data_IF_351738233547
#
_entry.id   IF_351738233547
#
_cell.length_a   1.000
_cell.length_b   1.000
_cell.length_c   1.000
_cell.angle_alpha   90.00
_cell.angle_beta   90.00
_cell.angle_gamma   90.00
#
_symmetry.space_group_name_H-M   'P 1'
#
loop_
_entity.id
_entity.type
_entity.pdbx_description
1 polymer ?
#
# COMPACT_ATOMS: atom_id res chain seq x y z
N UNK A 1 18.21 0.91 -38.65
CA UNK A 1 16.82 1.10 -37.66
C UNK A 1 16.13 0.27 -38.14
N UNK A 2 15.88 -0.87 -36.16
CA UNK A 2 14.42 -1.21 -36.16
C UNK A 2 14.85 -1.73 -34.68
N UNK A 3 14.12 -1.28 -34.14
CA UNK A 3 12.85 -1.45 -33.15
C UNK A 3 13.53 -2.45 -31.83
N UNK A 4 13.98 -1.36 -30.76
CA UNK A 4 13.66 -1.85 -29.31
C UNK A 4 12.42 -2.47 -28.78
N UNK A 5 12.12 -3.81 -29.09
CA UNK A 5 11.13 -3.94 -28.67
C UNK A 5 11.45 -5.48 -27.22
N UNK A 6 10.93 -4.63 -26.45
CA UNK A 6 9.85 -5.60 -25.30
C UNK A 6 10.81 -6.94 -24.21
N UNK A 7 10.14 -6.60 -23.56
CA UNK A 7 9.92 -7.63 -22.25
C UNK A 7 11.27 -7.55 -20.91
N UNK A 8 11.33 -6.09 -20.29
CA UNK A 8 11.14 -6.13 -19.34
C UNK A 8 10.33 -6.53 -18.58
N UNK A 9 9.99 -7.74 -18.38
CA UNK A 9 9.77 -8.44 -17.38
C UNK A 9 10.55 -8.35 -15.68
N UNK A 10 10.17 -7.32 -15.09
CA UNK A 10 11.29 -7.34 -14.05
C UNK A 10 10.29 -8.41 -13.27
N UNK A 11 11.11 -9.80 -13.49
CA UNK A 11 10.50 -10.72 -12.19
C UNK A 11 10.60 -9.95 -10.97
N UNK A 12 8.98 -9.50 -10.28
CA UNK A 12 9.65 -9.24 -9.02
C UNK A 12 9.55 -9.93 -7.93
N UNK A 13 10.90 -10.59 -7.75
CA UNK A 13 11.42 -11.92 -7.00
C UNK A 13 10.71 -10.94 -5.52
N UNK A 14 10.50 -11.74 -4.61
CA UNK A 14 9.05 -11.29 -3.49
C UNK A 14 10.32 -10.81 -2.29
N UNK A 15 11.01 -9.99 -2.45
CA UNK A 15 11.97 -10.22 -1.19
C UNK A 15 12.66 -7.94 -2.10
N UNK A 16 12.20 -7.36 -1.21
CA UNK A 16 11.78 -6.10 -1.48
C UNK A 16 10.80 -5.41 -1.64
N UNK A 17 9.58 -5.62 -0.92
CA UNK A 17 8.16 -5.02 -0.90
C UNK A 17 8.34 -3.72 -0.12
N UNK A 18 8.48 -2.54 -1.04
CA UNK A 18 8.25 -1.19 -0.67
C UNK A 18 7.35 -0.75 0.02
N UNK A 19 6.96 -0.30 1.20
CA UNK A 19 5.93 0.09 1.77
C UNK A 19 6.11 1.40 2.59
N UNK A 20 5.17 2.12 2.18
CA UNK A 20 5.14 3.26 3.15
C UNK A 20 4.10 3.35 4.21
N UNK A 21 4.73 4.25 5.46
CA UNK A 21 3.72 4.81 6.59
C UNK A 21 3.48 6.38 6.44
N UNK A 22 2.28 6.51 6.02
CA UNK A 22 1.57 8.10 6.52
C UNK A 22 2.23 8.58 7.86
N UNK A 23 2.72 9.67 8.37
CA UNK A 23 2.97 9.45 9.63
C UNK A 23 3.41 11.28 9.98
N UNK A 24 2.91 12.00 10.61
CA UNK A 24 3.52 13.06 10.96
C UNK A 24 4.90 13.45 11.36
N UNK A 25 5.00 11.86 12.14
CA UNK A 25 6.30 11.91 12.81
C UNK A 25 6.44 10.59 12.76
N UNK A 26 8.15 10.19 12.27
CA UNK A 26 8.44 8.45 12.11
C UNK A 26 8.06 8.35 13.53
N UNK A 27 8.19 8.49 14.52
CA UNK A 27 7.35 7.98 15.96
C UNK A 27 6.39 7.14 16.01
N UNK A 28 5.05 8.00 15.27
CA UNK A 28 3.80 7.46 15.07
C UNK A 28 3.85 6.06 14.27
N UNK A 29 5.25 6.52 13.31
CA UNK A 29 5.19 4.90 12.10
C UNK A 29 5.94 4.05 12.86
N UNK A 30 6.57 3.90 14.01
CA UNK A 30 7.54 2.74 14.74
C UNK A 30 6.42 1.36 15.44
N UNK A 31 5.51 1.36 15.82
CA UNK A 31 4.59 0.20 15.63
C UNK A 31 4.07 -0.19 14.86
N UNK A 32 3.69 0.20 13.87
CA UNK A 32 2.84 -0.09 12.66
C UNK A 32 4.53 -0.61 11.72
N UNK A 33 5.58 -0.15 11.56
CA UNK A 33 6.62 -0.71 10.96
C UNK A 33 7.34 -1.80 12.03
N UNK A 34 7.28 -1.86 12.82
CA UNK A 34 7.57 -2.95 13.96
C UNK A 34 6.75 -4.19 13.54
N UNK A 35 5.28 -4.09 13.49
CA UNK A 35 4.52 -5.24 13.38
C UNK A 35 4.60 -5.80 12.30
N UNK A 36 4.59 -4.43 10.91
CA UNK A 36 4.86 -5.06 9.29
C UNK A 36 6.46 -6.08 9.42
N UNK A 37 7.47 -5.74 9.84
CA UNK A 37 8.65 -6.46 10.28
C UNK A 37 8.64 -7.69 11.25
N UNK A 38 7.96 -7.53 11.97
CA UNK A 38 7.52 -9.22 12.87
C UNK A 38 7.33 -9.87 12.12
N UNK A 39 5.96 -9.23 11.00
CA UNK A 39 5.01 -10.32 10.21
C UNK A 39 5.69 -10.86 9.26
N UNK A 40 6.59 -9.99 8.21
CA UNK A 40 6.94 -10.62 6.95
C UNK A 40 8.84 -10.38 7.13
N UNK A 41 9.15 -10.16 8.24
CA UNK A 41 10.71 -9.94 8.34
C UNK A 41 11.62 -9.16 7.15
N UNK A 42 12.93 -9.73 6.91
CA UNK A 42 13.73 -8.53 6.23
C UNK A 42 13.23 -8.37 4.78
N UNK A 43 11.88 -8.88 4.52
CA UNK A 43 11.62 -8.63 2.62
C UNK A 43 10.82 -7.66 2.65
N UNK A 44 10.39 -7.20 3.45
CA UNK A 44 9.78 -5.80 2.95
C UNK A 44 10.54 -4.38 3.90
N UNK A 45 10.49 -3.31 2.76
CA UNK A 45 11.20 -2.30 3.07
C UNK A 45 10.42 -1.34 3.58
N UNK A 46 10.39 -0.61 4.72
CA UNK A 46 8.79 0.21 4.92
C UNK A 46 10.00 1.83 5.05
N UNK A 47 8.96 2.90 4.56
CA UNK A 47 9.53 3.97 5.01
C UNK A 47 8.26 4.74 5.53
N UNK A 48 8.84 6.08 6.00
CA UNK A 48 7.83 6.80 6.50
C UNK A 48 7.44 8.19 5.90
N UNK A 49 6.54 8.41 5.21
CA UNK A 49 6.11 9.90 4.40
C UNK A 49 5.10 10.80 5.15
N UNK A 50 5.08 11.53 4.82
CA UNK A 50 4.60 13.15 5.76
C UNK A 50 3.52 13.50 5.13
N UNK A 51 2.61 13.39 3.81
CA UNK A 51 1.42 13.21 3.50
C UNK A 51 1.02 12.14 2.35
N UNK A 52 -0.52 12.24 2.59
CA UNK A 52 -1.11 11.39 1.01
C UNK A 52 -0.52 11.76 -0.12
N UNK A 53 -0.73 12.49 -0.31
CA UNK A 53 -0.46 13.08 -1.33
C UNK A 53 1.43 12.87 -2.05
N UNK A 54 2.11 12.91 -1.42
CA UNK A 54 3.61 11.88 -1.58
C UNK A 54 3.22 10.25 -1.46
N UNK A 55 2.88 10.07 -1.12
CA UNK A 55 2.64 8.83 -1.26
C UNK A 55 1.53 8.04 -2.32
N UNK A 56 0.54 9.12 -2.85
CA UNK A 56 0.10 8.82 -4.24
C UNK A 56 1.06 8.87 -5.31
N UNK A 57 2.25 10.12 -5.14
CA UNK A 57 3.19 10.05 -5.87
C UNK A 57 4.15 9.18 -6.61
N UNK A 58 4.73 8.29 -5.31
CA UNK A 58 5.33 7.58 -4.78
C UNK A 58 4.88 5.89 -5.85
N UNK A 59 3.50 5.38 -5.90
CA UNK A 59 2.50 4.97 -5.86
C UNK A 59 2.25 4.97 -7.42
N UNK A 60 1.76 6.16 -7.55
CA UNK A 60 2.37 6.24 -9.54
C UNK A 60 3.48 6.03 -9.97
N UNK A 61 4.57 6.18 -9.52
CA UNK A 61 6.00 5.96 -9.65
C UNK A 61 6.76 4.15 -9.74
N UNK A 62 5.67 4.11 -9.22
CA UNK A 62 6.05 2.54 -8.91
C UNK A 62 7.34 2.36 -7.73
N UNK A 63 7.60 3.47 -6.72
CA UNK A 63 8.48 3.47 -6.16
C UNK A 63 8.38 2.51 -4.31
N UNK A 64 6.64 2.35 -4.39
CA UNK A 64 6.15 1.63 -3.37
C UNK A 64 4.89 0.81 -3.95
N UNK A 65 5.04 0.03 -2.92
CA UNK A 65 4.08 -1.06 -3.26
C UNK A 65 2.76 -1.01 -2.55
N UNK A 66 2.83 -0.24 -1.67
CA UNK A 66 1.32 -0.03 -0.82
C UNK A 66 1.73 1.23 0.22
N UNK A 67 0.88 2.05 0.71
CA UNK A 67 0.90 3.14 1.98
C UNK A 67 -0.43 2.89 2.63
N UNK A 68 0.08 2.50 3.98
CA UNK A 68 -0.55 2.82 4.89
C UNK A 68 -0.79 3.76 5.98
N UNK A 69 -1.92 4.66 6.01
CA UNK A 69 -2.45 5.58 7.14
C UNK A 69 -3.22 4.79 8.12
N UNK A 70 -1.96 4.83 9.59
CA UNK A 70 -2.72 4.46 10.97
C UNK A 70 -3.56 5.08 11.22
N UNK A 71 -4.26 4.34 11.87
CA UNK A 71 -6.14 4.55 12.25
C UNK A 71 -5.48 5.58 14.19
N UNK A 72 -6.30 6.56 13.92
CA UNK A 72 -5.64 7.89 15.11
C UNK A 72 -4.87 8.91 13.98
N UNK A 73 -4.75 8.85 13.50
CA UNK A 73 -3.81 10.33 12.14
C UNK A 73 -5.12 10.50 11.92
N UNK A 74 -5.28 11.90 12.10
CA UNK A 74 -6.62 13.15 12.25
C UNK A 74 -7.98 12.73 13.30
N UNK A 75 -7.39 11.94 14.16
CA UNK A 75 -8.73 11.36 15.25
C UNK A 75 -9.43 10.35 14.08
N UNK A 76 -9.34 9.48 13.46
CA UNK A 76 -9.71 8.52 12.93
C UNK A 76 -10.16 7.26 12.82
N UNK A 77 -11.30 6.64 13.38
CA UNK A 77 -11.29 4.95 13.92
C UNK A 77 -10.67 4.35 13.37
N UNK A 78 -10.44 4.40 12.00
CA UNK A 78 -9.97 3.34 10.84
C UNK A 78 -8.65 3.42 10.14
N UNK A 79 -7.66 2.65 9.83
CA UNK A 79 -6.91 2.67 8.99
C UNK A 79 -7.22 2.78 7.63
N UNK A 80 -6.25 3.09 6.84
CA UNK A 80 -6.33 3.23 5.21
C UNK A 80 -5.20 2.54 4.52
N UNK A 81 -5.83 2.02 3.33
CA UNK A 81 -4.26 1.27 2.97
C UNK A 81 -4.64 1.83 1.19
N UNK A 82 -3.75 2.71 0.73
CA UNK A 82 -3.55 2.84 -0.43
C UNK A 82 -2.56 2.02 -1.35
N UNK A 83 -3.62 1.43 -2.25
CA UNK A 83 -2.78 0.62 -3.61
C UNK A 83 -3.03 1.41 -4.58
N UNK A 84 -2.10 0.79 -5.84
CA UNK A 84 -1.95 1.12 -7.05
C UNK A 84 -1.77 -0.07 -7.84
N UNK A 85 -3.25 -0.65 -8.20
CA UNK A 85 -3.52 -1.75 -9.16
C UNK A 85 -2.93 -1.78 -10.28
N UNK A 86 -2.78 -0.33 -10.76
CA UNK A 86 -2.33 -0.13 -12.21
C UNK A 86 -0.84 -0.36 -12.35
N UNK A 87 -0.59 -0.43 -11.44
CA UNK A 87 1.44 -0.88 -10.97
C UNK A 87 1.08 -2.47 -11.05
N UNK A 88 0.79 -3.30 -10.58
CA UNK A 88 0.93 -4.64 -10.24
C UNK A 88 -0.64 -4.95 -9.54
N UNK A 89 -1.83 -5.57 -9.80
CA UNK A 89 -2.63 -6.37 -8.87
C UNK A 89 -2.30 -7.43 -8.17
N UNK A 90 -1.59 -8.42 -8.70
CA UNK A 90 -0.89 -9.48 -7.88
C UNK A 90 -0.06 -8.53 -6.50
N UNK A 91 0.14 -7.92 -6.60
CA UNK A 91 0.94 -6.96 -5.51
C UNK A 91 0.24 -6.37 -4.44
N UNK A 92 -0.86 -5.29 -5.65
CA UNK A 92 -1.55 -4.89 -4.46
C UNK A 92 -2.48 -5.85 -3.56
N UNK A 93 -3.10 -6.77 -4.05
CA UNK A 93 -3.53 -7.82 -3.28
C UNK A 93 -2.97 -8.41 -2.43
N UNK A 94 -1.72 -8.69 -2.85
CA UNK A 94 -0.69 -9.24 -1.25
C UNK A 94 -0.95 -8.28 -0.77
N UNK A 95 -0.58 -6.97 -0.88
CA UNK A 95 -0.44 -5.58 0.51
C UNK A 95 -2.05 -5.72 1.04
N UNK A 96 -2.73 -5.77 0.44
CA UNK A 96 -4.44 -5.96 1.17
C UNK A 96 -4.11 -7.20 2.10
N UNK A 97 -4.02 -7.98 1.73
CA UNK A 97 -4.59 -9.49 2.51
C UNK A 97 -2.97 -9.14 3.56
N UNK A 98 -1.88 -8.58 3.72
CA UNK A 98 -1.13 -8.07 4.96
C UNK A 98 -1.87 -7.81 5.61
N UNK A 99 -2.05 -5.97 4.99
CA UNK A 99 -2.83 -5.44 6.13
C UNK A 99 -4.29 -5.71 6.67
N UNK A 100 -4.92 -6.38 5.79
CA UNK A 100 -6.08 -7.16 6.33
C UNK A 100 -6.01 -8.05 7.94
N UNK A 101 -4.99 -8.83 7.62
CA UNK A 101 -4.62 -9.66 9.16
C UNK A 101 -4.14 -8.70 10.22
N UNK A 102 -3.05 -7.79 9.97
CA UNK A 102 -2.20 -6.82 10.73
C UNK A 102 -3.96 -5.95 11.45
N UNK A 103 -4.88 -5.49 11.29
CA UNK A 103 -5.73 -4.85 11.37
C UNK A 103 -6.81 -5.90 12.07
N UNK A 104 -7.09 -6.50 11.52
CA UNK A 104 -8.01 -7.69 11.75
C UNK A 104 -7.33 -8.06 13.91
N UNK A 105 -5.94 -8.62 13.40
CA UNK A 105 -5.38 -8.71 14.82
C UNK A 105 -5.30 -7.61 15.63
N UNK A 106 -5.73 -6.00 15.50
CA UNK A 106 -5.73 -4.92 16.17
C UNK A 106 -7.22 -4.30 16.46
N UNK A 107 -8.16 -5.30 15.61
CA UNK A 107 -9.69 -4.90 15.92
C UNK A 107 -9.67 -3.71 15.45
N UNK A 108 -9.11 -3.14 14.85
CA UNK A 108 -8.93 -1.92 13.43
C UNK A 108 -9.54 -1.95 12.07
N UNK A 109 -10.54 -1.34 12.12
CA UNK A 109 -11.15 -1.26 10.33
C UNK A 109 -10.22 -1.00 9.53
N UNK A 110 -10.17 -1.57 7.90
CA UNK A 110 -9.48 -1.21 7.32
C UNK A 110 -10.14 -0.86 5.97
N UNK A 111 -9.89 0.45 5.63
CA UNK A 111 -10.17 0.90 4.52
C UNK A 111 -9.66 0.72 3.55
N UNK A 112 -9.44 0.06 1.68
CA UNK A 112 -8.70 0.24 1.13
C UNK A 112 -8.80 1.10 -0.09
N UNK A 113 -8.37 2.08 -0.71
CA UNK A 113 -8.08 2.68 -1.34
C UNK A 113 -7.39 2.62 -2.68
N UNK A 114 -8.02 2.73 -4.20
CA UNK A 114 -6.81 2.21 -5.50
C UNK A 114 -6.56 3.61 -6.09
N UNK A 115 -5.45 4.11 -5.85
CA UNK A 115 -5.09 5.37 -5.93
C UNK A 115 -4.53 5.77 -7.70
N UNK A 116 -4.25 4.64 -8.07
CA UNK A 116 -3.54 4.44 -9.63
C UNK A 116 -4.58 2.94 -9.91
N UNK A 117 -5.77 3.05 -10.49
CA UNK A 117 -6.06 2.13 -10.63
C UNK A 117 -6.15 1.72 -12.06
N UNK A 118 -5.68 0.29 -12.56
CA UNK A 118 -5.28 -0.40 -13.72
C UNK A 118 -6.62 0.72 -15.00
N UNK A 119 -6.00 1.03 -15.97
CA UNK A 119 -7.27 1.92 -17.02
C UNK A 119 -8.28 1.49 -17.36
N UNK A 120 -9.05 1.90 -16.59
CA UNK A 120 -10.33 1.38 -16.11
C UNK A 120 -11.24 1.48 -17.41
N UNK A 121 -11.46 0.20 -18.20
CA UNK A 121 -12.74 -0.22 -19.06
C UNK A 121 -13.43 -0.98 -18.41
N UNK A 122 -13.19 -1.50 -17.35
CA UNK A 122 -14.09 -1.97 -16.30
C UNK A 122 -14.68 -1.25 -14.66
N UNK A 123 -15.81 -0.49 -14.52
CA UNK A 123 -16.10 -0.35 -13.25
C UNK A 123 -16.76 -1.26 -12.23
N UNK A 124 -15.97 -1.71 -11.61
CA UNK A 124 -16.37 -2.93 -10.22
C UNK A 124 -16.09 -1.94 -9.13
N UNK A 125 -17.04 -1.34 -8.49
CA UNK A 125 -17.87 -1.52 -7.16
C UNK A 125 -17.27 -0.65 -5.96
N UNK A 126 -17.08 0.31 -5.91
CA UNK A 126 -17.79 0.82 -4.49
C UNK A 126 -18.83 0.64 -4.03
N UNK A 127 -18.82 -0.12 -3.02
CA UNK A 127 -20.14 0.40 -1.70
C UNK A 127 -19.31 0.54 -0.50
N UNK A 128 -18.89 1.70 -0.21
CA UNK A 128 -18.92 1.66 1.23
C UNK A 128 -20.70 1.62 1.24
N UNK A 129 -21.27 1.23 2.24
CA UNK A 129 -22.44 1.49 3.01
C UNK A 129 -22.00 0.90 4.31
N UNK A 130 -21.72 2.01 5.30
CA UNK A 130 -22.21 1.74 7.00
C UNK A 130 -23.45 2.30 6.61
N UNK A 131 -24.37 1.62 7.29
CA UNK A 131 -25.93 2.08 8.35
C UNK A 131 -26.17 0.97 9.25
#
# INVERSE_FOLDING_TARGET
>A
MLLFYLGGFHNPRPHDLDLAIIADNPAAAAPVEQALTSSLGESINVSTVATREEATDLLANREIAGAFVPAGLDGADHADLLIASGSSVTTAETVVTIFQRLTQAQEVRLAIEDVVPVDADDPWGRTSSST
#
